data_IF_552153283881
#
_entry.id   IF_552153283881
#
_cell.length_a   1.000
_cell.length_b   1.000
_cell.length_c   1.000
_cell.angle_alpha   90.00
_cell.angle_beta   90.00
_cell.angle_gamma   90.00
#
_symmetry.space_group_name_H-M   'P 1'
#
loop_
_entity.id
_entity.type
_entity.pdbx_description
1 polymer ?
#
# COMPACT_ATOMS: atom_id res chain seq x y z
N UNK A 1 -15.45 -19.83 11.63
CA UNK A 1 -14.46 -19.30 12.90
C UNK A 1 -13.62 -18.20 12.18
N UNK A 2 -13.49 -17.42 13.14
CA UNK A 2 -12.08 -16.18 12.73
C UNK A 2 -10.78 -16.81 13.57
N UNK A 3 -9.49 -16.40 12.75
CA UNK A 3 -8.17 -16.80 13.31
C UNK A 3 -7.64 -16.09 14.99
N UNK A 4 -8.91 -14.77 15.05
CA UNK A 4 -8.48 -13.48 16.33
C UNK A 4 -9.71 -12.80 16.20
N UNK A 5 -10.35 -12.38 17.45
CA UNK A 5 -11.27 -11.09 17.45
C UNK A 5 -10.85 -9.96 16.70
N UNK A 6 -12.12 -9.60 16.39
CA UNK A 6 -12.22 -8.30 15.22
C UNK A 6 -11.82 -7.22 15.80
N UNK A 7 -11.51 -6.90 17.14
CA UNK A 7 -11.41 -6.01 18.16
C UNK A 7 -9.83 -6.01 17.69
N UNK A 8 -9.25 -6.95 17.50
CA UNK A 8 -7.65 -7.39 17.47
C UNK A 8 -7.21 -6.91 15.62
N UNK A 9 -8.17 -7.16 14.65
CA UNK A 9 -7.92 -6.85 13.40
C UNK A 9 -7.61 -5.27 13.53
N UNK A 10 -6.92 -4.82 12.82
CA UNK A 10 -6.81 -3.31 11.72
C UNK A 10 -7.07 -3.38 10.76
N UNK A 11 -7.63 -2.41 9.89
CA UNK A 11 -8.32 -2.32 8.48
C UNK A 11 -7.12 -2.40 7.81
N UNK A 12 -5.51 -2.20 8.27
CA UNK A 12 -4.39 -2.15 7.25
C UNK A 12 -4.41 -3.74 7.44
N UNK A 13 -4.62 -4.63 8.99
CA UNK A 13 -4.26 -6.06 8.02
C UNK A 13 -4.85 -6.57 7.09
N UNK A 14 -6.30 -6.40 7.12
CA UNK A 14 -7.28 -6.26 6.31
C UNK A 14 -6.98 -6.36 4.51
N UNK A 15 -6.29 -4.89 4.50
CA UNK A 15 -5.78 -4.15 3.13
C UNK A 15 -4.90 -5.73 3.06
N UNK A 16 -3.35 -5.43 3.61
CA UNK A 16 -2.67 -6.36 3.38
C UNK A 16 -2.81 -7.92 2.90
N UNK A 17 -4.30 -7.82 3.93
CA UNK A 17 -4.63 -9.70 2.70
C UNK A 17 -5.45 -10.10 2.08
N UNK A 18 -6.17 -8.81 1.50
CA UNK A 18 -7.12 -9.22 0.35
C UNK A 18 -5.88 -7.89 -1.33
N UNK A 19 -5.23 -7.20 -0.80
CA UNK A 19 -4.08 -6.69 -2.23
C UNK A 19 -2.93 -7.15 -1.82
N UNK A 20 -2.54 -8.12 -2.22
CA UNK A 20 -1.05 -7.93 -2.61
C UNK A 20 -0.48 -7.14 -3.61
N UNK A 21 0.78 -6.34 -3.06
CA UNK A 21 1.12 -5.38 -3.76
C UNK A 21 1.72 -4.22 -3.38
N UNK A 22 2.46 -2.82 -4.08
CA UNK A 22 2.49 -1.72 -3.36
C UNK A 22 1.27 -1.13 -3.77
N UNK A 23 1.11 0.03 -2.56
CA UNK A 23 -0.38 1.28 -2.80
C UNK A 23 -0.26 1.83 -4.31
N UNK A 24 1.25 1.94 -4.31
CA UNK A 24 1.66 2.95 -5.52
C UNK A 24 2.33 1.69 -6.21
N UNK A 25 2.17 1.96 -7.45
CA UNK A 25 3.00 1.41 -8.79
C UNK A 25 3.26 2.18 -9.68
N UNK A 26 4.20 1.99 -10.59
CA UNK A 26 4.43 2.28 -11.80
C UNK A 26 3.72 1.75 -12.77
N UNK A 27 3.40 2.53 -13.94
CA UNK A 27 2.69 2.12 -15.27
C UNK A 27 3.53 0.87 -15.44
N UNK A 28 2.41 -0.22 -16.28
CA UNK A 28 3.22 -1.74 -16.58
C UNK A 28 3.97 -0.96 -18.27
N UNK A 29 3.31 -0.33 -19.12
CA UNK A 29 4.05 0.03 -20.11
C UNK A 29 5.80 0.50 -19.19
N UNK A 30 6.84 0.06 -19.87
CA UNK A 30 8.15 0.24 -19.81
C UNK A 30 8.77 1.20 -20.73
N UNK A 31 9.49 3.02 -20.24
CA UNK A 31 9.57 4.03 -20.20
C UNK A 31 10.66 3.34 -21.44
N UNK A 32 11.10 4.20 -22.71
CA UNK A 32 12.24 3.47 -23.44
C UNK A 32 13.75 3.85 -22.95
N UNK A 33 14.70 2.79 -22.98
CA UNK A 33 15.45 2.73 -22.05
C UNK A 33 16.55 3.55 -23.33
N UNK A 34 16.48 3.77 -24.39
CA UNK A 34 17.83 4.51 -24.68
C UNK A 34 16.89 5.83 -24.48
N UNK A 35 16.34 6.28 -23.95
CA UNK A 35 15.95 7.63 -23.72
C UNK A 35 16.88 8.02 -22.13
N UNK A 36 17.88 9.12 -22.18
CA UNK A 36 18.24 8.79 -20.20
C UNK A 36 17.34 9.02 -19.53
N UNK A 37 16.22 10.06 -19.52
CA UNK A 37 14.82 10.09 -18.93
C UNK A 37 13.95 8.80 -18.88
N UNK A 38 13.60 7.86 -19.38
CA UNK A 38 13.02 6.79 -19.35
C UNK A 38 13.82 5.59 -19.13
N UNK A 39 15.39 5.87 -18.86
CA UNK A 39 16.42 4.78 -18.23
C UNK A 39 16.61 5.06 -17.00
N UNK A 40 16.12 6.22 -16.09
CA UNK A 40 16.62 6.99 -14.89
C UNK A 40 15.04 6.62 -14.20
N UNK A 41 14.16 7.17 -15.03
CA UNK A 41 12.43 7.72 -13.97
C UNK A 41 11.96 5.96 -13.28
N UNK A 42 12.49 5.19 -13.82
CA UNK A 42 11.77 4.23 -13.49
C UNK A 42 12.58 3.83 -11.92
N UNK A 43 13.53 3.66 -11.38
CA UNK A 43 14.07 3.64 -9.72
C UNK A 43 14.34 5.05 -9.50
N UNK A 44 13.98 5.86 -9.82
CA UNK A 44 13.68 7.07 -8.87
C UNK A 44 11.85 7.29 -9.05
N UNK A 45 11.17 6.74 -9.48
CA UNK A 45 10.26 6.81 -8.66
C UNK A 45 9.66 5.97 -8.42
N UNK A 46 10.20 4.35 -7.96
CA UNK A 46 10.38 3.26 -7.09
C UNK A 46 10.18 4.06 -5.66
N UNK A 47 11.22 4.60 -5.72
CA UNK A 47 11.81 5.16 -4.67
C UNK A 47 11.11 6.01 -3.90
N UNK A 48 10.66 7.11 -4.98
CA UNK A 48 9.77 8.24 -4.43
C UNK A 48 8.32 7.73 -3.91
N UNK A 49 7.75 6.62 -4.59
CA UNK A 49 6.40 5.12 -3.98
C UNK A 49 6.95 4.74 -3.07
N UNK A 50 7.52 4.54 -3.07
CA UNK A 50 8.14 3.18 -1.49
C UNK A 50 8.43 4.06 -0.16
N UNK A 51 9.13 5.78 -0.45
CA UNK A 51 8.59 6.31 0.94
C UNK A 51 7.30 7.43 1.12
N UNK A 52 6.75 7.40 0.45
CA UNK A 52 5.21 7.45 0.22
C UNK A 52 4.52 6.72 1.09
N UNK A 53 4.54 5.22 0.48
CA UNK A 53 3.93 4.34 1.30
C UNK A 53 4.48 3.90 2.68
N UNK A 54 5.81 4.27 2.81
CA UNK A 54 6.19 4.30 4.22
C UNK A 54 5.26 4.95 5.30
N UNK A 55 5.08 6.80 4.54
CA UNK A 55 4.87 7.78 5.16
C UNK A 55 3.28 7.40 5.79
N UNK A 56 2.84 6.81 4.46
CA UNK A 56 1.10 6.47 5.06
C UNK A 56 1.01 5.53 5.68
N UNK A 57 1.93 4.38 5.83
CA UNK A 57 1.81 3.27 6.88
C UNK A 57 2.24 3.89 8.43
N UNK A 58 2.58 4.80 8.33
CA UNK A 58 2.74 5.45 9.44
C UNK A 58 1.72 6.62 9.73
N UNK A 59 1.28 7.03 9.10
CA UNK A 59 0.14 8.22 9.31
C UNK A 59 -1.38 7.57 9.55
N UNK A 60 -1.51 6.15 9.05
CA UNK A 60 -2.20 5.58 9.06
C UNK A 60 -2.98 5.16 10.31
N UNK A 61 -4.73 5.81 10.49
CA UNK A 61 -5.01 5.60 12.01
C UNK A 61 -4.92 3.76 12.06
N UNK A 62 -5.45 3.60 13.18
CA UNK A 62 -5.57 2.31 13.16
C UNK A 62 -6.96 1.92 13.79
N UNK A 63 -8.00 2.42 12.87
CA UNK A 63 -9.30 2.00 13.45
C UNK A 63 -9.69 0.42 13.35
N UNK A 64 -10.47 -0.33 14.39
CA UNK A 64 -10.53 -1.90 14.09
C UNK A 64 -11.47 -2.04 13.07
N UNK A 65 -11.04 -3.09 12.73
CA UNK A 65 -12.66 -3.99 11.67
C UNK A 65 -13.59 -3.59 12.61
N UNK A 66 -14.32 -3.59 13.50
CA UNK A 66 -15.69 -3.46 14.75
C UNK A 66 -15.61 -1.90 14.12
N UNK A 67 -15.09 -1.11 14.03
CA UNK A 67 -15.23 0.26 13.76
C UNK A 67 -15.80 0.68 12.31
N UNK A 68 -15.08 -0.03 11.58
CA UNK A 68 -15.60 0.36 10.42
C UNK A 68 -16.88 -0.38 9.98
N UNK A 69 -16.88 -1.35 10.25
CA UNK A 69 -18.13 -2.33 9.88
C UNK A 69 -19.65 -1.81 10.32
N UNK A 70 -19.51 -0.80 11.19
CA UNK A 70 -20.68 -0.08 11.72
C UNK A 70 -21.36 -1.30 13.35
N UNK A 71 -21.19 -2.03 13.44
CA UNK A 71 -21.66 -3.11 14.13
C UNK A 71 -21.14 -2.67 15.99
N UNK A 72 -22.31 -2.29 16.29
CA UNK A 72 -22.39 -2.01 18.11
C UNK A 72 -21.85 -2.71 18.41
#
# INVERSE_FOLDING_TARGET
MLARDLAAITLLDVYQAIKPGPVFALHRATPNPECVVGHGIGPAMTAVYDDVEAALRRSWPRPRWRTCCGTS
#
